data_IF_026784501929
#
_entry.id   IF_026784501929
#
_cell.length_a   1.000
_cell.length_b   1.000
_cell.length_c   1.000
_cell.angle_alpha   90.00
_cell.angle_beta   90.00
_cell.angle_gamma   90.00
#
_symmetry.space_group_name_H-M   'P 1'
#
loop_
_entity.id
_entity.type
_entity.pdbx_description
1 polymer ?
#
# COMPACT_ATOMS: atom_id res chain seq x y z
N UNK A 1 20.79 1.80 8.19
CA UNK A 1 19.70 1.82 7.41
C UNK A 1 19.16 3.20 7.84
N UNK A 2 18.37 3.98 6.94
CA UNK A 2 17.55 5.27 7.06
C UNK A 2 17.00 4.95 7.80
N UNK A 3 16.14 5.43 8.78
CA UNK A 3 15.63 5.36 10.48
C UNK A 3 14.06 5.27 9.20
N UNK A 4 13.89 6.43 8.33
CA UNK A 4 12.37 6.40 7.52
C UNK A 4 12.36 5.23 6.73
N UNK A 5 13.28 4.47 5.92
CA UNK A 5 12.90 2.99 5.43
C UNK A 5 12.92 2.19 6.51
N UNK A 6 13.95 2.11 7.65
CA UNK A 6 13.65 0.79 8.39
C UNK A 6 12.16 0.69 8.89
N UNK A 7 11.00 2.16 8.66
CA UNK A 7 9.85 2.32 9.32
C UNK A 7 9.10 1.27 8.00
N UNK A 8 9.79 1.90 6.12
CA UNK A 8 8.60 1.49 5.17
C UNK A 8 8.89 -0.27 5.24
N UNK A 9 10.15 -0.91 5.34
CA UNK A 9 10.28 -2.16 5.72
C UNK A 9 9.28 -2.94 6.86
N UNK A 10 9.17 -2.27 7.57
CA UNK A 10 8.44 -2.93 8.91
C UNK A 10 7.12 -2.86 7.96
N UNK A 11 6.52 -1.79 7.68
CA UNK A 11 5.32 -1.56 7.11
C UNK A 11 5.20 -2.92 6.06
N UNK A 12 6.27 -2.77 5.03
CA UNK A 12 5.90 -3.82 4.29
C UNK A 12 5.84 -5.52 4.70
N UNK A 13 6.93 -5.87 5.57
CA UNK A 13 6.53 -7.00 6.70
C UNK A 13 5.34 -7.12 7.17
N UNK A 14 4.79 -6.22 7.69
CA UNK A 14 2.90 -6.18 7.92
C UNK A 14 1.84 -6.55 7.05
N UNK A 15 2.45 -5.63 6.07
CA UNK A 15 1.40 -5.64 4.83
C UNK A 15 1.42 -6.69 3.96
N UNK A 16 2.46 -7.52 4.01
CA UNK A 16 2.58 -8.69 3.38
C UNK A 16 2.25 -9.99 4.01
N UNK A 17 1.88 -10.06 5.26
CA UNK A 17 1.19 -10.72 6.58
C UNK A 17 0.05 -10.83 6.14
N UNK A 18 -1.06 -9.56 6.04
CA UNK A 18 -1.77 -9.47 5.83
C UNK A 18 -2.49 -10.07 4.43
N UNK A 19 -1.94 -9.83 3.02
CA UNK A 19 -1.84 -10.46 2.19
C UNK A 19 -1.89 -11.57 1.48
N UNK A 20 -1.10 -12.40 2.93
CA UNK A 20 -1.07 -13.65 2.86
C UNK A 20 -2.45 -14.63 3.48
N UNK A 21 -2.98 -13.36 4.33
CA UNK A 21 -4.43 -13.83 4.71
C UNK A 21 -5.52 -13.38 4.31
N UNK A 22 -5.30 -12.04 3.11
CA UNK A 22 -6.44 -12.21 2.19
C UNK A 22 -6.57 -13.11 0.84
N UNK A 23 -4.98 -13.82 0.63
CA UNK A 23 -4.97 -14.97 -0.07
C UNK A 23 -5.84 -16.01 0.13
N UNK A 24 -5.94 -16.58 1.29
CA UNK A 24 -6.69 -17.64 2.27
C UNK A 24 -8.26 -17.16 1.92
N UNK A 25 -8.54 -15.95 1.68
CA UNK A 25 -10.11 -15.87 2.30
C UNK A 25 -10.53 -15.38 0.39
N UNK A 26 -10.14 -15.35 -0.10
CA UNK A 26 -9.73 -15.17 -1.92
C UNK A 26 -10.10 -16.62 -2.15
N UNK A 27 -8.88 -17.61 -1.93
CA UNK A 27 -9.37 -19.36 -2.30
C UNK A 27 -10.56 -19.45 -1.85
N UNK A 28 -10.49 -19.46 -0.26
CA UNK A 28 -11.91 -19.97 0.39
C UNK A 28 -13.37 -19.58 -0.47
N UNK A 29 -12.96 -18.36 -1.12
CA UNK A 29 -14.45 -18.09 -1.52
C UNK A 29 -15.10 -18.93 -3.05
N UNK A 30 -13.11 -19.25 -3.76
CA UNK A 30 -13.27 -19.74 -4.94
C UNK A 30 -13.63 -21.26 -4.86
N UNK A 31 -13.03 -21.82 -3.59
CA UNK A 31 -13.38 -23.06 -3.65
C UNK A 31 -14.53 -23.51 -2.89
N UNK A 32 -15.19 -22.76 -2.10
CA UNK A 32 -16.54 -22.74 -1.67
C UNK A 32 -17.66 -22.44 -2.35
N UNK A 33 -17.55 -20.84 -3.31
CA UNK A 33 -18.64 -20.05 -3.24
C UNK A 33 -19.06 -19.11 -2.27
N UNK A 34 -18.83 -19.22 -1.07
CA UNK A 34 -19.42 -18.81 0.16
C UNK A 34 -18.78 -17.71 1.08
N UNK A 35 -19.15 -16.36 0.26
CA UNK A 35 -18.14 -14.86 0.82
C UNK A 35 -18.69 -14.61 2.04
N UNK A 36 -20.05 -14.67 2.64
CA UNK A 36 -20.74 -14.33 3.48
C UNK A 36 -19.79 -14.84 4.72
N UNK A 37 -19.20 -16.25 4.84
CA UNK A 37 -18.23 -16.88 5.83
C UNK A 37 -17.01 -16.07 6.37
N UNK A 38 -16.47 -15.22 5.24
CA UNK A 38 -15.39 -14.70 5.67
C UNK A 38 -15.13 -13.13 5.32
N UNK A 39 -16.90 -12.70 5.44
CA UNK A 39 -16.90 -11.50 5.09
C UNK A 39 -16.17 -10.46 6.69
N UNK A 40 -16.50 -10.88 7.83
CA UNK A 40 -16.06 -9.74 8.80
C UNK A 40 -14.55 -9.52 8.43
N UNK A 41 -13.73 -10.98 8.17
CA UNK A 41 -12.13 -11.12 7.50
C UNK A 41 -11.51 -9.81 6.89
N UNK A 42 -12.61 -10.08 5.62
CA UNK A 42 -12.50 -8.99 4.25
C UNK A 42 -12.73 -7.68 4.43
N UNK A 43 -13.79 -7.33 5.75
CA UNK A 43 -13.65 -5.80 6.13
C UNK A 43 -12.54 -5.38 7.70
N UNK A 44 -12.15 -6.38 7.64
CA UNK A 44 -10.72 -6.33 8.44
C UNK A 44 -9.89 -5.51 7.90
N UNK A 45 -9.43 -6.64 6.94
CA UNK A 45 -8.18 -6.29 6.24
C UNK A 45 -8.70 -5.24 4.99
N UNK A 46 -9.86 -4.63 4.50
CA UNK A 46 -10.04 -3.39 3.89
C UNK A 46 -9.84 -2.15 4.32
N UNK A 47 -10.22 -2.83 6.34
CA UNK A 47 -9.89 -1.69 7.06
C UNK A 47 -8.46 -1.24 7.25
N UNK A 48 -7.70 -2.21 7.48
CA UNK A 48 -6.57 -1.91 7.47
C UNK A 48 -5.76 -1.54 6.14
N UNK A 49 -5.91 -1.74 5.23
CA UNK A 49 -5.85 -0.65 4.10
C UNK A 49 -5.91 0.69 4.19
N UNK A 50 -7.23 0.83 4.45
CA UNK A 50 -7.97 2.36 4.64
C UNK A 50 -6.97 2.61 5.69
N UNK A 51 -6.19 2.65 6.50
CA UNK A 51 -5.51 3.35 7.81
C UNK A 51 -3.80 3.43 7.63
N UNK A 52 -3.56 1.87 7.34
CA UNK A 52 -2.31 1.99 7.89
C UNK A 52 -1.37 1.55 6.34
N UNK A 53 -1.68 1.52 5.33
CA UNK A 53 -1.15 1.19 3.71
C UNK A 53 -1.54 2.83 3.16
N UNK A 54 -2.70 3.58 3.73
CA UNK A 54 -3.08 4.88 3.26
C UNK A 54 -1.88 6.31 3.93
N UNK A 55 -1.51 5.52 5.30
CA UNK A 55 -0.56 6.49 5.80
C UNK A 55 1.28 6.65 5.15
N UNK A 56 1.20 5.26 4.72
CA UNK A 56 2.16 4.74 4.16
C UNK A 56 2.33 5.33 2.94
N UNK A 57 1.66 5.33 1.97
CA UNK A 57 1.25 5.96 0.71
C UNK A 57 1.56 7.10 0.31
N UNK A 58 1.36 7.95 1.54
CA UNK A 58 1.20 9.59 2.18
C UNK A 58 2.35 9.79 2.29
N UNK A 59 2.90 9.29 3.10
CA UNK A 59 4.50 9.29 3.82
C UNK A 59 5.72 9.31 2.41
N UNK A 60 5.35 8.42 1.76
CA UNK A 60 6.25 8.24 0.13
C UNK A 60 6.04 9.44 -0.75
N UNK A 61 4.45 9.31 -0.64
CA UNK A 61 4.23 10.72 -2.36
C UNK A 61 4.55 11.71 -1.64
N UNK A 62 4.15 11.94 -0.54
CA UNK A 62 4.60 14.28 0.02
C UNK A 62 6.17 13.86 0.56
N UNK A 63 6.35 12.90 1.30
CA UNK A 63 8.28 13.22 1.79
C UNK A 63 9.23 12.58 1.17
N UNK A 64 9.36 11.15 0.45
CA UNK A 64 10.47 10.62 -0.18
C UNK A 64 10.46 10.98 -2.01
N UNK A 65 9.29 10.54 -2.54
CA UNK A 65 9.02 10.89 -3.97
C UNK A 65 8.97 12.27 -4.56
N UNK A 66 9.20 13.42 -3.55
CA UNK A 66 9.35 14.75 -4.21
C UNK A 66 10.91 14.60 -4.43
N UNK A 67 11.63 14.15 -3.30
CA UNK A 67 12.68 14.35 -3.27
C UNK A 67 13.58 13.12 -4.48
N UNK A 68 12.89 12.04 -4.33
CA UNK A 68 13.22 11.44 -5.76
C UNK A 68 13.26 11.67 -7.19
N UNK A 69 12.09 12.25 -7.56
CA UNK A 69 11.81 13.15 -8.99
C UNK A 69 12.76 14.42 -9.04
N UNK A 70 13.30 15.42 -7.84
CA UNK A 70 14.24 15.73 -7.83
C UNK A 70 15.52 15.70 -8.28
N UNK A 71 15.95 14.30 -8.41
CA UNK A 71 17.34 13.22 -8.21
C UNK A 71 17.49 12.72 -9.70
N UNK A 72 16.35 12.39 -10.14
CA UNK A 72 16.21 10.91 -11.07
C UNK A 72 15.35 11.49 -12.11
N UNK A 73 14.81 12.74 -12.18
CA UNK A 73 13.77 13.32 -12.91
C UNK A 73 12.11 11.96 -12.79
N UNK A 74 10.78 13.32 -13.66
CA UNK A 74 9.87 12.74 -13.51
C UNK A 74 8.97 11.54 -13.56
N UNK A 75 10.14 10.97 -14.77
CA UNK A 75 9.49 10.03 -15.92
C UNK A 75 10.63 9.01 -14.93
N UNK A 76 9.61 7.88 -14.52
CA UNK A 76 10.72 6.82 -13.94
C UNK A 76 10.03 5.67 -13.30
N UNK A 77 10.82 5.46 -11.99
CA UNK A 77 10.29 4.24 -11.22
C UNK A 77 9.08 4.79 -10.36
N UNK A 78 9.25 6.12 -9.69
CA UNK A 78 8.72 7.10 -9.15
C UNK A 78 7.16 7.24 -9.89
N UNK A 79 6.62 7.57 -11.17
CA UNK A 79 5.46 7.42 -11.67
C UNK A 79 4.86 6.27 -11.78
N UNK A 80 5.53 5.24 -11.50
CA UNK A 80 4.86 3.93 -11.46
C UNK A 80 4.19 3.65 -10.41
N UNK A 81 5.11 3.88 -9.34
CA UNK A 81 4.75 3.75 -8.24
C UNK A 81 3.11 5.16 -7.67
N UNK A 82 3.10 5.98 -7.91
CA UNK A 82 2.02 6.68 -7.83
C UNK A 82 0.87 6.34 -8.61
N UNK A 83 0.89 5.60 -9.96
CA UNK A 83 -0.02 5.08 -10.50
C UNK A 83 -0.70 3.78 -9.93
N UNK A 84 0.32 3.07 -9.55
CA UNK A 84 0.08 1.42 -8.31
C UNK A 84 -0.24 2.04 -7.52
N UNK A 85 -0.33 3.24 -6.76
CA UNK A 85 -1.10 3.36 -5.16
C UNK A 85 -2.50 3.85 -5.97
N UNK A 86 -2.74 4.61 -6.78
CA UNK A 86 -3.51 4.66 -7.60
C UNK A 86 -4.84 4.17 -8.13
N UNK A 87 -4.41 2.66 -8.39
CA UNK A 87 -5.13 1.62 -8.98
C UNK A 87 -5.53 0.65 -7.27
N UNK A 88 -4.51 0.38 -6.56
CA UNK A 88 -4.71 0.01 -5.10
C UNK A 88 -5.99 0.78 -4.22
N UNK A 89 -5.71 1.78 -4.42
CA UNK A 89 -6.81 2.68 -3.33
C UNK A 89 -7.82 2.97 -4.47
N UNK A 90 -7.94 2.71 -5.64
CA UNK A 90 -9.44 2.44 -6.53
C UNK A 90 -10.00 0.90 -5.97
N UNK A 91 -8.89 -0.40 -5.97
CA UNK A 91 -9.80 -1.84 -5.42
C UNK A 91 -9.76 -1.18 -4.69
N UNK A 92 -9.58 -0.96 -3.25
CA UNK A 92 -9.59 -1.28 -2.12
C UNK A 92 -10.90 -0.22 -1.63
N UNK A 93 -11.39 0.82 -2.41
CA UNK A 93 -12.81 1.64 -2.15
C UNK A 93 -13.71 0.68 -2.85
N UNK A 94 -13.91 -0.28 -4.01
CA UNK A 94 -14.07 -0.73 -4.68
C UNK A 94 -14.56 -2.35 -3.72
N UNK A 95 -13.59 -2.88 -3.28
CA UNK A 95 -13.80 -4.19 -2.20
C UNK A 95 -14.35 -3.36 -1.23
N UNK A 96 -14.27 -2.32 -0.31
CA UNK A 96 -15.27 -1.77 0.70
C UNK A 96 -15.97 -1.28 0.57
N UNK A 97 -16.47 -1.14 -0.88
CA UNK A 97 -18.13 -1.29 -1.05
C UNK A 97 -19.13 -1.75 -1.56
N UNK A 98 -18.23 -3.45 -1.95
CA UNK A 98 -18.82 -4.87 -1.99
C UNK A 98 -19.29 -5.37 -0.87
N UNK A 99 -18.33 -5.13 0.40
CA UNK A 99 -18.09 -5.68 1.39
C UNK A 99 -19.62 -4.75 2.56
N UNK A 100 -20.40 -3.77 1.96
CA UNK A 100 -21.22 -3.17 2.95
C UNK A 100 -22.83 -3.41 2.36
N UNK A 101 -22.76 -4.53 1.04
CA UNK A 101 -23.90 -4.74 0.56
C UNK A 101 -24.91 -5.49 1.58
N UNK A 102 -25.77 -5.99 1.28
CA UNK A 102 -27.03 -7.11 1.72
C UNK A 102 -26.09 -8.45 1.43
N UNK A 103 -26.48 -8.03 0.11
CA UNK A 103 -26.12 -9.26 -0.97
C UNK A 103 -24.46 -9.26 -1.31
N UNK A 104 -23.93 -9.86 -1.11
CA UNK A 104 -22.19 -9.92 -1.69
C UNK A 104 -21.80 -10.48 -2.79
N UNK A 105 -21.79 -9.56 -4.07
CA UNK A 105 -21.22 -10.00 -5.46
C UNK A 105 -19.28 -10.44 -5.46
N UNK A 106 -19.46 -11.81 -5.26
CA UNK A 106 -18.79 -12.78 -4.94
C UNK A 106 -17.64 -12.66 -5.98
N UNK A 107 -17.65 -12.61 -7.26
CA UNK A 107 -17.28 -12.81 -8.50
C UNK A 107 -16.28 -10.79 -8.28
N UNK A 108 -17.01 -9.57 -8.29
CA UNK A 108 -16.60 -8.66 -8.03
C UNK A 108 -15.20 -8.47 -6.84
N UNK A 109 -16.07 -9.16 -5.30
CA UNK A 109 -15.11 -9.73 -4.24
C UNK A 109 -13.87 -10.25 -4.89
N UNK A 110 -13.88 -10.92 -5.48
CA UNK A 110 -12.86 -11.94 -6.03
C UNK A 110 -11.68 -11.35 -7.07
N UNK A 111 -12.19 -10.39 -7.79
CA UNK A 111 -11.56 -9.45 -8.73
C UNK A 111 -10.67 -8.23 -7.83
N UNK A 112 -11.36 -7.64 -6.89
CA UNK A 112 -10.70 -6.79 -6.56
C UNK A 112 -9.88 -6.85 -5.34
N UNK A 113 -10.08 -7.54 -4.60
CA UNK A 113 -9.13 -8.45 -3.94
C UNK A 113 -8.11 -9.48 -4.54
N UNK A 114 -8.37 -9.95 -5.73
CA UNK A 114 -7.03 -10.24 -6.23
C UNK A 114 -6.17 -9.42 -6.78
N UNK A 115 -7.11 -8.22 -7.26
CA UNK A 115 -6.16 -7.28 -7.93
C UNK A 115 -5.13 -6.13 -6.85
N UNK A 116 -5.63 -6.22 -5.71
CA UNK A 116 -4.99 -5.84 -4.29
C UNK A 116 -3.53 -6.75 -4.44
N UNK A 117 -4.00 -7.67 -4.15
CA UNK A 117 -3.24 -9.02 -3.57
C UNK A 117 -2.07 -9.03 -4.54
N UNK A 118 -1.82 -8.50 -5.73
CA UNK A 118 -1.07 -9.07 -7.44
C UNK A 118 -0.29 -7.73 -7.04
N UNK A 119 -1.15 -6.81 -7.42
CA UNK A 119 -0.27 -5.07 -7.58
C UNK A 119 0.50 -5.02 -6.06
N UNK A 120 -0.09 -4.88 -4.85
CA UNK A 120 0.29 -4.47 -3.99
C UNK A 120 1.36 -5.80 -3.05
N UNK A 121 1.62 -7.07 -3.62
CA UNK A 121 3.16 -7.93 -3.67
C UNK A 121 4.36 -7.28 -4.61
N UNK A 122 3.61 -6.64 -5.97
CA UNK A 122 4.69 -6.68 -7.18
C UNK A 122 5.20 -5.00 -6.49
N UNK A 123 4.63 -4.44 -5.65
CA UNK A 123 4.41 -3.03 -5.71
C UNK A 123 5.37 -3.34 -4.12
N UNK A 124 5.62 -3.82 -3.62
CA UNK A 124 6.39 -3.80 -2.29
C UNK A 124 7.69 -4.22 -2.55
N UNK A 125 7.60 -5.12 -4.00
CA UNK A 125 8.98 -5.70 -4.37
C UNK A 125 9.91 -5.05 -5.13
N UNK A 126 9.16 -4.03 -6.10
CA UNK A 126 9.96 -2.81 -6.67
C UNK A 126 10.31 -1.57 -5.57
N UNK A 127 9.89 -2.08 -4.65
CA UNK A 127 10.09 -0.40 -3.58
C UNK A 127 11.12 -1.28 -2.74
N UNK A 128 11.30 -2.43 -1.97
CA UNK A 128 12.12 -3.20 -1.24
C UNK A 128 13.48 -2.89 -2.20
N UNK A 129 13.25 -3.94 -3.10
CA UNK A 129 14.23 -4.07 -4.11
C UNK A 129 15.30 -3.11 -5.17
N UNK A 130 14.38 -1.90 -5.55
CA UNK A 130 14.73 -1.14 -6.56
C UNK A 130 14.80 0.16 -6.15
N UNK A 131 13.50 0.55 -5.75
CA UNK A 131 13.05 2.40 -4.97
C UNK A 131 14.05 2.59 -4.25
N UNK A 132 13.97 2.06 -2.74
CA UNK A 132 14.76 2.48 -1.61
C UNK A 132 16.25 1.81 -1.70
N UNK A 133 16.66 0.52 -2.43
CA UNK A 133 18.56 0.67 -2.89
C UNK A 133 18.73 1.98 -3.79
N UNK A 134 17.77 2.62 -4.43
CA UNK A 134 18.03 3.89 -5.28
C UNK A 134 17.97 5.23 -4.24
N UNK A 135 17.11 5.01 -3.59
CA UNK A 135 16.89 6.42 -2.90
C UNK A 135 18.24 6.83 -1.70
N UNK A 136 18.61 5.65 -1.33
CA UNK A 136 20.14 5.46 -0.42
C UNK A 136 20.97 5.90 -1.34
N UNK A 137 20.94 5.61 -2.40
CA UNK A 137 22.41 5.98 -3.57
C UNK A 137 22.18 7.67 -3.78
N UNK A 138 21.18 8.24 -4.16
CA UNK A 138 21.18 9.52 -4.13
C UNK A 138 20.55 10.34 -3.62
N UNK A 139 20.02 10.62 -2.10
CA UNK A 139 19.56 11.23 -1.39
C UNK A 139 20.58 11.22 -0.60
N UNK A 140 20.91 12.85 -0.36
CA UNK A 140 21.61 12.96 0.54
C UNK A 140 21.49 13.09 2.29
N UNK A 141 22.10 13.25 3.50
CA UNK A 141 21.75 13.45 4.49
C UNK A 141 20.59 13.80 5.26
N UNK A 142 20.75 15.39 4.47
CA UNK A 142 19.51 16.45 4.55
C UNK A 142 18.45 16.47 4.03
N UNK A 143 17.96 15.76 3.02
CA UNK A 143 17.11 15.27 2.20
C UNK A 143 16.66 14.17 3.26
N UNK A 144 17.26 13.26 3.78
CA UNK A 144 16.69 12.39 4.36
C UNK A 144 16.16 12.47 5.77
N UNK A 145 16.54 13.96 6.50
CA UNK A 145 16.30 14.37 7.78
C UNK A 145 14.97 15.28 7.61
N UNK A 146 15.04 15.65 5.90
CA UNK A 146 13.58 16.15 5.34
C UNK A 146 12.61 15.33 5.49
N UNK A 147 13.09 14.19 4.70
CA UNK A 147 11.73 12.85 4.59
C UNK A 147 11.43 12.49 5.97
N UNK A 148 12.35 12.52 6.77
CA UNK A 148 12.02 11.81 7.83
C UNK A 148 10.85 12.83 9.02
N UNK A 149 11.03 14.12 8.74
CA UNK A 149 10.33 15.01 9.60
C UNK A 149 9.12 15.04 8.87
N UNK A 150 8.41 15.00 7.55
CA UNK A 150 7.56 15.22 6.80
C UNK A 150 6.90 14.20 6.93
N UNK A 151 7.39 12.71 6.79
CA UNK A 151 6.74 11.52 7.45
C UNK A 151 6.04 11.50 8.84
N UNK A 152 7.20 12.02 9.95
CA UNK A 152 6.32 12.11 11.05
C UNK A 152 5.56 13.38 11.28
N UNK A 153 5.22 14.15 10.54
CA UNK A 153 4.30 14.72 10.68
C UNK A 153 2.76 14.03 10.40
N UNK A 154 2.89 13.55 8.95
CA UNK A 154 1.70 12.63 8.63
C UNK A 154 1.31 12.00 9.53
N UNK A 155 2.71 10.74 9.99
CA UNK A 155 2.22 9.77 11.22
C UNK A 155 1.79 10.33 12.26
N UNK A 156 1.72 11.60 12.84
CA UNK A 156 1.18 12.00 13.95
C UNK A 156 -0.50 12.84 13.08
N UNK A 157 -0.65 12.96 12.32
CA UNK A 157 -1.88 13.36 11.67
C UNK A 157 -1.85 15.14 11.35
N UNK A 158 -0.93 15.52 11.25
CA UNK A 158 -0.52 16.86 11.80
C UNK A 158 -0.89 17.60 10.33
N UNK A 159 -0.62 17.00 9.40
CA UNK A 159 -0.69 17.23 7.94
C UNK A 159 -2.02 16.89 6.78
N UNK A 160 -3.13 16.41 7.38
CA UNK A 160 -4.04 15.63 7.04
C UNK A 160 -4.76 16.95 6.93
N UNK A 161 -4.94 17.96 6.97
CA UNK A 161 -5.74 19.02 6.91
C UNK A 161 -5.75 19.50 5.27
#
# INVERSE_FOLDING_TARGET
MNGLLEVFYDDHEHALAQLNQLEKYLEYIKKNGEAEKVRIQLISFSKFLEIALDIHFVQEEEALFPLLVQKIGPNGPVMVMEMEHGDLRESQKALKALLTKEELDKEAILEHGGRILSVLREHIAKENQVLFPLSERVLTEEEWKQAEKIAGEIALGQKLA
#
